data_IF_420108419438
#
_entry.id   IF_420108419438
#
_cell.length_a   1.000
_cell.length_b   1.000
_cell.length_c   1.000
_cell.angle_alpha   90.00
_cell.angle_beta   90.00
_cell.angle_gamma   90.00
#
_symmetry.space_group_name_H-M   'P 1'
#
loop_
_entity.id
_entity.type
_entity.pdbx_description
1 polymer ?
#
# COMPACT_ATOMS: atom_id res chain seq x y z
N UNK A 1 0.73 -7.07 20.01
CA UNK A 1 1.03 -6.21 18.78
C UNK A 1 -0.32 -5.91 18.39
N UNK A 2 -0.10 -4.27 18.36
CA UNK A 2 -1.38 -3.39 18.12
C UNK A 2 -1.36 -3.23 16.49
N UNK A 3 -2.41 -3.13 15.78
CA UNK A 3 -2.88 -3.63 14.69
C UNK A 3 -3.30 -2.10 14.07
N UNK A 4 -2.85 -1.30 13.18
CA UNK A 4 -3.39 0.25 12.84
C UNK A 4 -3.74 -0.20 11.50
N UNK A 5 -5.12 0.28 10.97
CA UNK A 5 -5.48 0.62 9.26
C UNK A 5 -5.71 2.03 9.29
N UNK A 6 -5.64 2.55 8.70
CA UNK A 6 -5.94 4.03 7.62
C UNK A 6 -7.20 3.27 6.00
N UNK A 7 -8.43 4.28 6.38
CA UNK A 7 -8.51 4.22 4.94
C UNK A 7 -8.49 6.02 4.67
N UNK A 8 -8.60 5.85 3.45
CA UNK A 8 -8.34 7.12 2.62
C UNK A 8 -9.37 7.07 1.19
N UNK A 9 -10.04 8.33 1.64
CA UNK A 9 -11.51 8.38 0.60
C UNK A 9 -11.79 9.75 0.05
N UNK A 10 -12.59 9.85 -1.24
CA UNK A 10 -12.70 11.28 -1.33
C UNK A 10 -14.06 10.60 -2.62
N UNK A 11 -14.56 11.85 -2.15
CA UNK A 11 -16.52 12.09 -2.69
C UNK A 11 -16.49 10.37 -3.39
N UNK A 12 -16.40 9.41 -2.40
CA UNK A 12 -17.31 8.07 -2.42
C UNK A 12 -17.74 7.04 -1.87
N UNK A 13 -18.75 7.70 -0.89
CA UNK A 13 -19.14 7.45 0.30
C UNK A 13 -19.83 5.95 -0.18
N UNK A 14 -20.12 6.01 -0.60
CA UNK A 14 -21.16 4.21 -1.15
C UNK A 14 -19.96 3.07 -0.96
N UNK A 15 -18.76 3.57 -1.48
CA UNK A 15 -17.34 2.54 -1.76
C UNK A 15 -16.52 2.73 -0.54
N UNK A 16 -16.49 3.70 0.86
CA UNK A 16 -16.27 3.72 1.76
C UNK A 16 -16.79 2.49 2.71
N UNK A 17 -18.39 2.87 2.73
CA UNK A 17 -19.11 1.99 3.43
C UNK A 17 -19.67 0.57 3.48
N UNK A 18 -19.10 0.40 1.98
CA UNK A 18 -18.52 -0.94 1.09
C UNK A 18 -17.15 -1.87 2.02
N UNK A 19 -16.48 -0.78 2.25
CA UNK A 19 -14.89 -1.16 2.63
C UNK A 19 -14.72 -1.38 4.44
N UNK A 20 -15.88 -0.23 4.77
CA UNK A 20 -15.75 -0.36 6.25
C UNK A 20 -16.71 -1.41 6.35
N UNK A 21 -17.74 -2.00 6.01
CA UNK A 21 -18.75 -3.02 6.44
C UNK A 21 -17.92 -4.74 6.05
N UNK A 22 -16.75 -4.49 5.32
CA UNK A 22 -15.99 -5.85 5.05
C UNK A 22 -14.77 -6.06 5.71
N UNK A 23 -14.70 -4.95 6.96
CA UNK A 23 -13.24 -5.19 7.55
C UNK A 23 -13.36 -5.85 8.79
N UNK A 24 -12.82 -6.53 9.33
CA UNK A 24 -12.59 -7.19 10.69
C UNK A 24 -12.65 -6.70 11.52
N UNK A 25 -13.06 -5.14 11.91
CA UNK A 25 -12.79 -4.51 13.35
C UNK A 25 -12.36 -4.89 14.49
N UNK A 26 -12.66 -6.15 14.59
CA UNK A 26 -11.98 -7.17 15.99
C UNK A 26 -10.65 -7.11 15.76
N UNK A 27 -10.16 -7.08 14.83
CA UNK A 27 -8.48 -7.55 14.40
C UNK A 27 -7.74 -5.79 14.53
N UNK A 28 -8.75 -5.16 14.84
CA UNK A 28 -8.58 -3.73 14.65
C UNK A 28 -8.12 -3.16 15.78
N UNK A 29 -7.19 -2.62 16.62
CA UNK A 29 -7.10 -2.36 17.52
C UNK A 29 -7.58 -0.27 17.09
N UNK A 30 -6.68 0.01 16.02
CA UNK A 30 -7.00 1.56 15.95
C UNK A 30 -7.42 1.35 14.20
N UNK A 31 -8.46 1.74 13.87
CA UNK A 31 -8.94 2.26 12.93
C UNK A 31 -8.89 4.14 12.27
N UNK A 32 -8.69 4.65 11.44
CA UNK A 32 -8.26 5.68 11.29
C UNK A 32 -9.32 6.11 9.66
N UNK A 33 -10.21 7.10 9.41
CA UNK A 33 -10.64 7.49 8.25
C UNK A 33 -10.19 8.63 7.96
N UNK A 34 -9.60 8.50 7.07
CA UNK A 34 -9.08 10.43 6.07
C UNK A 34 -10.15 10.49 5.26
N UNK A 35 -10.78 11.35 5.64
CA UNK A 35 -11.69 12.00 4.02
C UNK A 35 -11.13 13.37 3.94
N UNK A 36 -10.77 13.25 2.05
CA UNK A 36 -9.83 13.93 1.45
C UNK A 36 -11.23 14.99 0.46
N UNK A 37 -12.15 14.71 0.83
CA UNK A 37 -13.32 15.34 0.13
C UNK A 37 -14.70 15.80 0.95
N UNK A 38 -15.60 16.19 0.22
CA UNK A 38 -16.94 16.16 1.09
C UNK A 38 -17.97 15.41 1.97
N UNK A 39 -17.84 16.71 3.08
CA UNK A 39 -18.67 15.81 3.90
C UNK A 39 -19.86 15.00 3.80
N UNK A 40 -19.69 13.57 4.19
CA UNK A 40 -20.97 13.03 4.22
C UNK A 40 -21.99 12.68 5.46
N UNK A 41 -22.76 13.06 5.51
CA UNK A 41 -23.54 12.49 6.70
C UNK A 41 -24.00 11.34 7.21
N UNK A 42 -23.57 10.55 6.35
CA UNK A 42 -23.58 8.85 6.61
C UNK A 42 -22.13 8.19 7.28
N UNK A 43 -20.83 9.16 7.61
CA UNK A 43 -19.78 8.90 8.25
C UNK A 43 -19.83 9.12 9.82
N UNK A 44 -20.75 9.94 9.96
CA UNK A 44 -20.69 10.07 11.23
C UNK A 44 -21.35 8.70 12.27
N UNK A 45 -21.79 7.74 11.45
CA UNK A 45 -22.00 6.34 11.87
C UNK A 45 -20.69 5.34 12.25
N UNK A 46 -19.99 6.14 11.51
CA UNK A 46 -18.51 4.87 11.43
C UNK A 46 -17.28 4.92 12.93
N UNK A 47 -17.68 3.85 13.11
CA UNK A 47 -16.99 3.19 14.58
C UNK A 47 -15.70 3.49 13.87
N UNK A 48 -14.85 4.49 14.08
CA UNK A 48 -13.40 4.47 14.28
C UNK A 48 -12.88 5.44 15.30
N UNK A 49 -11.35 5.19 15.44
CA UNK A 49 -10.56 5.79 16.27
C UNK A 49 -10.46 7.44 15.96
N UNK A 50 -10.60 7.66 14.51
CA UNK A 50 -10.76 8.96 14.48
C UNK A 50 -11.53 9.04 13.28
N UNK A 51 -12.56 10.03 12.68
CA UNK A 51 -12.52 10.55 11.72
C UNK A 51 -12.37 11.69 10.91
N UNK A 52 -11.24 12.02 9.97
CA UNK A 52 -10.43 13.19 9.76
C UNK A 52 -10.97 13.57 8.68
N UNK A 53 -11.55 15.12 8.66
CA UNK A 53 -11.88 15.30 7.42
C UNK A 53 -11.22 16.81 7.33
N UNK A 54 -10.31 16.59 5.43
CA UNK A 54 -9.73 17.64 5.18
C UNK A 54 -10.45 18.88 4.47
N UNK A 55 -10.38 19.75 5.27
CA UNK A 55 -11.37 21.24 4.51
C UNK A 55 -11.01 21.50 2.95
N UNK A 56 -9.95 20.59 2.84
CA UNK A 56 -9.94 20.91 1.45
C UNK A 56 -9.35 19.38 0.59
N UNK A 57 -8.80 19.26 -1.06
CA UNK A 57 -8.54 18.16 -0.98
C UNK A 57 -7.08 18.55 -1.24
N UNK A 58 -6.06 17.57 0.13
CA UNK A 58 -4.85 17.79 -0.03
C UNK A 58 -4.31 17.01 -0.55
N UNK A 59 -4.61 15.65 -1.17
CA UNK A 59 -4.05 14.45 -2.19
C UNK A 59 -3.63 13.94 -1.64
N UNK A 60 -3.50 12.35 -1.68
CA UNK A 60 -2.99 11.23 -1.26
C UNK A 60 -1.90 11.32 -0.30
N UNK A 61 -0.79 11.71 -0.67
CA UNK A 61 0.44 11.67 -0.18
C UNK A 61 -0.33 12.28 1.31
N UNK A 62 -0.71 13.33 1.59
CA UNK A 62 -0.71 14.16 2.44
C UNK A 62 -2.01 13.13 3.29
N UNK A 63 -3.09 12.98 2.76
CA UNK A 63 -3.77 11.59 3.27
C UNK A 63 -3.68 10.86 4.18
N UNK A 64 -2.68 9.72 3.33
CA UNK A 64 -1.83 8.69 4.14
C UNK A 64 -0.63 9.40 5.24
N UNK A 65 -0.21 10.06 5.37
CA UNK A 65 0.61 10.47 6.33
C UNK A 65 -0.30 11.34 7.60
N UNK A 66 -1.42 11.62 7.73
CA UNK A 66 -2.24 11.69 8.55
C UNK A 66 -3.02 10.28 9.29
N UNK A 67 -3.34 9.47 8.37
CA UNK A 67 -3.69 8.04 8.84
C UNK A 67 -2.36 7.11 9.54
N UNK A 68 -1.18 7.71 8.89
CA UNK A 68 0.01 6.55 9.26
C UNK A 68 0.38 7.58 10.69
N UNK A 69 0.28 8.85 10.59
CA UNK A 69 0.33 9.44 12.12
C UNK A 69 -0.08 9.32 12.89
N UNK A 70 -1.76 9.09 12.83
CA UNK A 70 -2.55 8.56 13.83
C UNK A 70 -2.56 7.19 14.50
N UNK A 71 -2.30 6.20 13.85
CA UNK A 71 -1.85 5.24 13.90
C UNK A 71 -0.54 4.82 14.92
N UNK A 72 0.33 5.92 14.31
CA UNK A 72 1.23 6.16 14.76
C UNK A 72 1.21 6.49 16.83
N UNK A 73 0.49 7.85 16.36
CA UNK A 73 0.33 8.28 18.25
C UNK A 73 -0.52 7.09 18.87
N UNK A 74 -1.35 6.01 17.95
CA UNK A 74 -1.92 5.00 18.85
C UNK A 74 -0.75 3.40 19.61
N UNK A 75 -0.07 3.76 18.87
CA UNK A 75 1.05 2.50 19.51
C UNK A 75 1.02 1.63 18.51
N UNK A 76 0.31 1.35 17.53
CA UNK A 76 0.43 0.39 15.87
C UNK A 76 1.83 0.10 15.89
N UNK A 77 1.96 -1.22 15.82
CA UNK A 77 3.17 -2.04 15.54
C UNK A 77 2.98 -2.51 13.76
N UNK A 78 2.29 -3.03 13.58
CA UNK A 78 1.59 -3.22 12.32
C UNK A 78 0.69 -1.99 11.84
N UNK A 79 0.93 -1.24 10.80
CA UNK A 79 0.20 -0.10 9.55
C UNK A 79 -0.63 -0.86 8.38
N UNK A 80 -1.31 -0.45 8.21
CA UNK A 80 -2.58 -0.72 7.16
C UNK A 80 -3.26 0.49 6.41
N UNK A 81 -2.58 0.99 5.11
CA UNK A 81 -3.33 1.89 4.63
C UNK A 81 -4.08 1.31 3.09
N UNK A 82 -6.06 1.42 3.08
CA UNK A 82 -6.32 0.92 2.50
C UNK A 82 -7.00 2.31 1.15
N UNK A 83 -7.59 2.38 0.18
CA UNK A 83 -8.62 3.08 -0.47
C UNK A 83 -9.88 2.38 -0.45
N UNK A 84 -10.49 3.29 -0.54
CA UNK A 84 -12.11 3.25 -0.30
C UNK A 84 -12.63 2.02 -1.81
N UNK A 85 -11.76 2.04 -2.65
CA UNK A 85 -12.40 1.25 -3.67
C UNK A 85 -11.96 -0.56 -3.40
N UNK A 86 -10.92 -0.57 -2.43
CA UNK A 86 -10.72 -1.75 -1.93
C UNK A 86 -11.84 -2.54 -0.63
N UNK A 87 -11.84 -4.30 -1.29
CA UNK A 87 -12.89 -4.32 -0.05
C UNK A 87 -12.27 -5.90 0.28
N UNK A 88 -12.65 -6.13 1.81
CA UNK A 88 -11.73 -7.88 1.72
C UNK A 88 -13.14 -8.71 1.91
N UNK A 89 -12.22 -9.62 1.77
CA UNK A 89 -13.21 -10.85 1.44
C UNK A 89 -13.11 -11.60 2.56
N UNK A 90 -11.78 -11.81 3.09
CA UNK A 90 -11.46 -12.90 3.87
C UNK A 90 -10.73 -11.83 5.75
N UNK A 91 -11.43 -12.30 6.56
CA UNK A 91 -11.38 -12.04 7.74
C UNK A 91 -9.73 -11.65 8.40
N UNK A 92 -8.77 -12.79 8.17
CA UNK A 92 -7.58 -13.36 7.72
C UNK A 92 -6.49 -12.38 7.51
N UNK A 93 -6.87 -11.60 6.29
CA UNK A 93 -6.31 -10.42 5.29
C UNK A 93 -4.31 -10.20 6.22
N UNK A 94 -5.28 -9.60 7.34
CA UNK A 94 -4.35 -8.95 8.20
C UNK A 94 -3.30 -9.23 9.00
N UNK A 95 -3.17 -10.63 9.51
CA UNK A 95 -3.10 -11.69 10.23
C UNK A 95 -1.89 -11.87 8.93
N UNK A 96 -2.79 -12.67 8.08
CA UNK A 96 -1.79 -13.20 6.73
C UNK A 96 -0.51 -12.29 6.39
N UNK A 97 -1.17 -10.80 6.23
CA UNK A 97 0.16 -9.82 6.00
C UNK A 97 1.32 -9.75 7.19
N UNK A 98 1.09 -9.79 7.97
CA UNK A 98 1.65 -10.12 9.25
C UNK A 98 2.49 -10.86 9.28
N UNK A 99 2.40 -11.76 9.62
CA UNK A 99 2.61 -13.21 9.32
C UNK A 99 3.80 -13.53 8.07
N UNK A 100 3.25 -13.23 6.98
CA UNK A 100 4.66 -13.73 5.91
C UNK A 100 5.58 -12.21 5.83
N UNK A 101 5.09 -10.73 6.73
CA UNK A 101 6.16 -10.44 7.31
C UNK A 101 7.19 -10.52 7.79
N UNK A 102 6.82 -11.46 9.36
CA UNK A 102 7.43 -11.81 9.69
C UNK A 102 8.40 -12.82 9.27
N UNK A 103 8.03 -14.50 8.88
CA UNK A 103 9.13 -15.08 8.15
C UNK A 103 9.71 -14.78 7.02
N UNK A 104 9.20 -13.61 6.38
CA UNK A 104 10.08 -12.90 5.51
C UNK A 104 10.97 -12.03 5.51
N UNK A 105 11.11 -11.41 6.59
CA UNK A 105 11.52 -9.94 7.26
C UNK A 105 11.48 -8.85 6.50
N UNK A 106 10.97 -8.84 5.53
CA UNK A 106 9.94 -8.18 4.60
C UNK A 106 9.32 -6.78 5.46
N UNK A 107 9.56 -5.93 5.23
CA UNK A 107 8.80 -4.43 6.33
C UNK A 107 7.78 -3.99 5.90
N UNK A 108 7.40 -4.30 4.73
CA UNK A 108 6.49 -3.25 3.71
C UNK A 108 5.87 -4.11 2.79
N UNK A 109 4.59 -4.41 2.48
CA UNK A 109 3.59 -5.12 1.87
C UNK A 109 3.03 -4.26 0.69
N UNK A 110 2.62 -4.76 -0.52
CA UNK A 110 1.64 -3.81 -1.02
C UNK A 110 0.83 -4.48 -1.66
N UNK A 111 -0.35 -4.95 -1.83
CA UNK A 111 -1.51 -5.48 -2.85
C UNK A 111 -1.19 -5.18 -4.16
N UNK A 112 -1.06 -5.89 -4.59
CA UNK A 112 -0.36 -6.13 -6.72
C UNK A 112 -1.37 -6.16 -7.59
N UNK A 113 -2.77 -6.41 -7.03
CA UNK A 113 -4.16 -6.79 -8.02
C UNK A 113 -4.98 -5.88 -8.08
N UNK A 114 -4.43 -4.76 -7.68
CA UNK A 114 -5.43 -3.24 -7.74
C UNK A 114 -5.39 -2.97 -9.41
N UNK A 115 -6.60 -3.04 -10.19
CA UNK A 115 -6.07 -2.56 -11.50
C UNK A 115 -5.53 -3.61 -12.30
N UNK A 116 -4.83 -3.05 -13.44
CA UNK A 116 -4.20 -4.33 -14.57
C UNK A 116 -2.92 -4.68 -14.61
N UNK A 117 -2.11 -3.21 -14.07
CA UNK A 117 -0.79 -3.87 -14.57
C UNK A 117 0.10 -4.97 -14.14
N UNK A 118 -0.48 -5.51 -12.88
CA UNK A 118 0.26 -6.88 -12.81
C UNK A 118 -0.64 -7.69 -13.16
N UNK A 119 -2.02 -7.90 -14.04
CA UNK A 119 -2.30 -8.88 -14.28
C UNK A 119 -2.45 -9.05 -16.12
N UNK A 120 -1.98 -10.76 -16.40
CA UNK A 120 -2.12 -11.42 -17.68
C UNK A 120 -3.35 -10.51 -18.47
N UNK A 121 -3.52 -10.82 -19.77
CA UNK A 121 -4.66 -10.11 -20.17
C UNK A 121 -5.95 -11.30 -20.12
N UNK A 122 -5.61 -12.33 -19.56
CA UNK A 122 -7.16 -12.99 -19.08
C UNK A 122 -7.50 -12.59 -17.59
N UNK A 123 -6.49 -11.58 -16.54
CA UNK A 123 -7.11 -11.00 -15.47
C UNK A 123 -6.63 -11.45 -14.73
N UNK A 124 -5.58 -12.77 -14.98
CA UNK A 124 -4.96 -13.86 -13.62
C UNK A 124 -3.30 -12.70 -12.83
N UNK A 125 -2.99 -13.11 -11.89
CA UNK A 125 -1.91 -12.17 -11.16
C UNK A 125 -0.67 -12.78 -12.38
N UNK A 126 0.31 -11.44 -12.64
CA UNK A 126 1.33 -11.51 -13.70
C UNK A 126 2.57 -11.15 -13.01
N UNK A 127 2.82 -11.90 -11.73
CA UNK A 127 3.84 -12.14 -11.14
C UNK A 127 5.61 -12.13 -11.62
N UNK A 128 6.18 -11.12 -11.37
CA UNK A 128 7.49 -11.25 -12.47
C UNK A 128 8.61 -12.03 -11.59
N UNK A 129 8.34 -12.73 -10.62
CA UNK A 129 9.65 -13.78 -9.78
C UNK A 129 8.48 -14.47 -8.54
N UNK A 130 8.51 -15.48 -8.29
CA UNK A 130 8.86 -16.10 -7.16
C UNK A 130 9.67 -16.20 -6.53
N UNK A 131 9.91 -16.27 -5.31
CA UNK A 131 11.02 -16.61 -4.23
C UNK A 131 10.45 -17.73 -2.92
N UNK A 132 11.05 -18.78 -2.73
CA UNK A 132 10.44 -19.70 -1.77
C UNK A 132 11.39 -19.89 -0.47
N UNK A 133 10.80 -19.47 0.54
CA UNK A 133 11.50 -19.12 2.20
C UNK A 133 11.32 -20.66 2.57
N UNK A 134 10.26 -20.98 2.28
CA UNK A 134 9.87 -22.20 3.22
C UNK A 134 9.44 -23.15 2.36
N UNK A 135 9.55 -24.49 2.82
CA UNK A 135 8.23 -25.75 2.16
C UNK A 135 6.84 -24.87 2.13
N UNK A 136 6.25 -24.26 2.71
CA UNK A 136 5.44 -23.41 3.10
C UNK A 136 5.20 -22.32 2.78
N UNK A 137 6.08 -21.92 2.56
CA UNK A 137 5.76 -19.77 1.67
C UNK A 137 7.17 -19.94 0.45
N UNK A 138 6.28 -19.40 -0.36
CA UNK A 138 6.71 -18.72 -1.67
C UNK A 138 6.11 -17.55 -1.92
N UNK A 139 7.14 -16.49 -2.05
CA UNK A 139 6.71 -15.21 -2.02
C UNK A 139 6.31 -14.30 -3.28
N UNK A 140 5.55 -14.28 -3.99
CA UNK A 140 5.31 -13.50 -5.24
C UNK A 140 5.75 -12.06 -5.21
N UNK A 141 6.72 -11.81 -6.33
CA UNK A 141 7.10 -10.35 -6.72
C UNK A 141 6.77 -10.08 -7.69
N UNK A 142 5.97 -8.57 -7.65
CA UNK A 142 5.56 -8.20 -8.74
C UNK A 142 6.19 -6.79 -9.79
N UNK A 143 6.21 -6.23 -11.12
CA UNK A 143 6.72 -5.22 -11.59
C UNK A 143 6.32 -3.97 -10.89
N UNK A 144 4.93 -3.81 -10.58
CA UNK A 144 4.31 -2.43 -10.52
C UNK A 144 3.96 -2.10 -9.25
N UNK A 145 4.14 -1.29 -8.55
CA UNK A 145 3.50 -0.77 -7.41
C UNK A 145 1.89 -0.13 -7.41
N UNK A 146 1.01 -0.45 -6.95
CA UNK A 146 -0.03 0.35 -7.16
C UNK A 146 -0.47 1.20 -5.87
N UNK A 147 0.06 0.76 -4.81
CA UNK A 147 -0.77 1.73 -3.55
C UNK A 147 -1.74 1.55 -2.94
N UNK A 148 -3.20 0.81 -3.35
CA UNK A 148 -4.20 0.79 -3.26
C UNK A 148 -4.43 0.05 -1.71
N UNK A 149 -3.52 -0.83 -1.52
CA UNK A 149 -3.46 -1.33 -0.23
C UNK A 149 -1.94 -1.73 0.28
N UNK A 150 -2.01 -1.36 1.57
CA UNK A 150 -0.19 -1.35 1.87
C UNK A 150 -0.56 -1.92 3.08
N UNK A 151 0.88 -2.93 3.88
CA UNK A 151 0.85 -3.16 4.86
C UNK A 151 2.46 -2.25 5.15
N UNK A 152 2.44 -1.50 6.26
CA UNK A 152 3.95 -1.27 6.95
C UNK A 152 4.15 -1.90 8.39
N UNK A 153 5.62 -2.10 9.34
CA UNK A 153 5.71 -2.44 10.02
C UNK A 153 6.54 -1.01 10.93
N UNK A 154 5.86 -0.97 12.18
CA UNK A 154 6.55 0.37 12.50
C UNK A 154 8.04 0.74 12.54
N UNK A 155 8.43 -0.44 12.43
CA UNK A 155 10.12 -0.37 12.41
C UNK A 155 10.93 0.04 11.11
N UNK A 156 9.74 0.17 9.93
CA UNK A 156 9.86 0.98 8.42
C UNK A 156 9.73 1.90 8.61
N UNK A 157 8.01 2.63 9.16
CA UNK A 157 7.81 3.73 9.54
C UNK A 157 8.69 4.64 9.92
N UNK A 158 9.68 4.29 11.31
CA UNK A 158 10.50 5.05 12.02
C UNK A 158 11.72 5.39 11.18
N UNK A 159 12.10 4.44 10.40
CA UNK A 159 12.72 4.47 9.45
C UNK A 159 13.27 5.07 8.57
N UNK A 160 12.09 5.75 8.02
CA UNK A 160 12.08 5.88 6.24
C UNK A 160 11.21 7.79 6.61
N UNK A 161 10.51 7.43 7.67
CA UNK A 161 9.71 8.48 7.50
C UNK A 161 8.41 8.76 7.12
N UNK A 162 7.81 9.99 7.15
CA UNK A 162 6.35 9.89 5.75
C UNK A 162 6.84 10.15 4.64
N UNK A 163 5.71 9.84 4.02
CA UNK A 163 5.63 9.91 2.28
C UNK A 163 6.04 11.58 1.83
N UNK A 164 7.00 11.75 1.17
CA UNK A 164 7.12 12.89 0.11
C UNK A 164 5.49 14.09 -0.32
N UNK A 165 5.33 14.69 0.82
CA UNK A 165 4.09 15.19 0.75
C UNK A 165 3.91 16.69 -0.85
N UNK A 166 5.15 16.58 -1.44
CA UNK A 166 5.28 17.20 -2.56
C UNK A 166 4.80 16.23 -4.26
N UNK A 167 4.06 14.75 -3.78
CA UNK A 167 3.43 14.40 -4.55
C UNK A 167 2.17 14.28 -4.47
N UNK A 168 1.57 14.54 -5.45
CA UNK A 168 -0.55 15.08 -5.74
C UNK A 168 -0.68 13.70 -6.39
N UNK A 169 -1.87 12.69 -5.74
CA UNK A 169 -2.23 12.11 -6.19
C UNK A 169 -1.84 10.95 -7.53
N UNK A 170 -0.38 11.32 -7.55
CA UNK A 170 0.64 9.75 -8.01
C UNK A 170 1.97 9.44 -7.42
N UNK A 171 2.22 8.49 -7.81
CA UNK A 171 3.88 7.74 -7.53
C UNK A 171 4.41 8.29 -5.79
N UNK A 172 3.03 8.66 -5.25
CA UNK A 172 3.68 8.77 -3.45
C UNK A 172 3.63 7.70 -3.08
N UNK A 173 3.23 6.24 -3.39
CA UNK A 173 3.91 5.09 -2.60
C UNK A 173 4.98 4.51 -3.32
N UNK A 174 5.20 4.92 -5.00
CA UNK A 174 6.49 4.55 -5.56
C UNK A 174 7.45 5.40 -4.96
N UNK A 175 7.56 6.53 -4.70
CA UNK A 175 8.53 7.14 -4.00
C UNK A 175 8.95 6.50 -2.52
N UNK A 176 7.77 6.70 -2.12
CA UNK A 176 7.73 6.19 -0.60
C UNK A 176 8.61 4.41 -0.56
N UNK A 177 8.12 3.69 -1.36
CA UNK A 177 8.50 2.33 -1.23
C UNK A 177 10.06 1.94 -1.75
N UNK A 178 10.46 3.31 -2.25
CA UNK A 178 11.87 3.44 -3.20
C UNK A 178 12.48 3.55 -2.15
N UNK A 179 12.02 4.58 -0.44
CA UNK A 179 12.70 5.05 0.60
C UNK A 179 13.26 3.62 1.59
N UNK A 180 12.10 2.57 1.58
CA UNK A 180 12.27 1.37 1.93
C UNK A 180 13.05 0.96 1.71
N UNK A 181 13.02 0.09 0.11
CA UNK A 181 14.28 -0.39 -0.53
C UNK A 181 15.49 0.23 -0.21
N UNK A 182 15.85 1.48 -0.16
CA UNK A 182 17.39 2.46 0.04
C UNK A 182 17.48 1.93 1.78
N UNK A 183 16.06 1.69 2.58
CA UNK A 183 16.90 1.41 3.71
C UNK A 183 17.23 -0.02 3.93
N UNK A 184 17.19 -1.03 2.58
CA UNK A 184 17.09 -2.09 3.12
C UNK A 184 16.00 -3.04 3.77
N UNK A 185 15.08 -2.57 3.71
CA UNK A 185 13.49 -3.13 4.16
C UNK A 185 12.29 -3.76 3.72
N UNK A 186 12.79 -3.53 1.94
CA UNK A 186 12.11 -4.36 0.67
C UNK A 186 13.05 -4.65 0.01
N UNK A 187 12.68 -5.43 -0.75
CA UNK A 187 13.15 -6.51 -2.09
C UNK A 187 13.56 -4.99 -3.03
N UNK A 188 14.62 -5.18 -3.94
CA UNK A 188 14.65 -3.61 -5.33
C UNK A 188 13.39 -3.72 -5.86
N UNK A 189 13.59 -2.09 -6.47
CA UNK A 189 12.97 -1.74 -7.67
C UNK A 189 12.07 -2.84 -8.04
N UNK A 190 11.14 -2.90 -9.04
CA UNK A 190 10.53 -3.95 -10.03
C UNK A 190 10.43 -5.21 -9.11
N UNK A 191 10.43 -5.19 -8.17
CA UNK A 191 10.34 -6.65 -7.44
C UNK A 191 9.07 -6.27 -6.18
N UNK A 192 8.30 -5.49 -6.20
CA UNK A 192 7.32 -5.22 -5.40
C UNK A 192 6.71 -6.20 -4.44
N UNK A 193 6.75 -6.98 -3.42
CA UNK A 193 6.68 -7.84 -2.63
C UNK A 193 4.46 -7.88 -2.42
N UNK A 194 4.42 -8.39 -2.49
CA UNK A 194 2.92 -9.25 -1.60
C UNK A 194 2.56 -9.83 -1.03
N UNK A 195 1.80 -10.46 0.10
CA UNK A 195 1.34 -11.50 0.55
C UNK A 195 0.87 -12.27 -0.60
N UNK A 196 1.29 -13.62 -0.93
CA UNK A 196 0.76 -14.66 -1.03
C UNK A 196 -0.74 -15.23 -1.12
N UNK A 197 -0.95 -15.63 -2.30
CA UNK A 197 -2.66 -15.40 -2.76
C UNK A 197 -3.08 -14.29 -2.05
N UNK A 198 -2.75 -12.99 -1.93
CA UNK A 198 -3.93 -11.36 -1.77
C UNK A 198 -4.91 -11.54 -2.32
N UNK A 199 -4.99 -11.60 -3.73
CA UNK A 199 -6.24 -11.61 -4.49
C UNK A 199 -7.62 -12.68 -4.04
N UNK A 200 -6.94 -13.61 -3.09
CA UNK A 200 -7.89 -14.32 -2.68
C UNK A 200 -8.73 -13.41 -1.10
N UNK A 201 -7.81 -12.96 -0.28
CA UNK A 201 -8.08 -11.85 0.64
C UNK A 201 -8.98 -10.44 0.48
N UNK A 202 -8.71 -10.04 -0.40
CA UNK A 202 -8.87 -8.45 -1.28
C UNK A 202 -9.70 -8.56 -2.77
N UNK A 203 -10.10 -7.86 -2.71
CA UNK A 203 -10.68 -7.21 -3.73
C UNK A 203 -11.18 -6.10 -4.24
N UNK A 204 -11.31 -6.08 -5.74
CA UNK A 204 -11.55 -4.52 -6.03
C UNK A 204 -12.65 -4.59 -7.44
N UNK A 205 -13.36 -3.26 -7.11
CA UNK A 205 -13.91 -3.83 -7.98
C UNK A 205 -13.84 -3.91 -9.72
N UNK A 206 -14.66 -4.42 -10.69
CA UNK A 206 -14.06 -4.55 -11.82
C UNK A 206 -13.82 -3.21 -12.64
N UNK A 207 -12.31 -2.88 -12.69
CA UNK A 207 -11.55 -2.19 -12.79
C UNK A 207 -11.85 -1.29 -14.42
N UNK A 208 -12.25 0.32 -14.06
CA UNK A 208 -12.20 0.88 -15.36
C UNK A 208 -11.88 2.14 -15.17
N UNK A 209 -10.94 2.90 -16.36
CA UNK A 209 -10.97 4.28 -16.63
C UNK A 209 -11.59 5.40 -15.85
N UNK A 210 -13.05 5.01 -15.96
CA UNK A 210 -14.12 5.71 -15.61
C UNK A 210 -14.71 5.77 -14.36
N UNK A 211 -14.09 4.81 -13.73
CA UNK A 211 -14.84 4.55 -12.08
C UNK A 211 -13.42 5.56 -11.44
N UNK A 212 -12.16 5.59 -11.53
CA UNK A 212 -11.01 6.14 -11.17
C UNK A 212 -10.79 7.39 -10.76
N UNK A 213 -11.58 7.96 -9.52
CA UNK A 213 -11.47 9.61 -9.38
C UNK A 213 -10.31 10.73 -9.80
N UNK A 214 -9.04 9.60 -9.76
CA UNK A 214 -7.97 10.02 -9.86
C UNK A 214 -7.14 10.02 -11.52
N UNK A 215 -7.87 8.47 -12.39
CA UNK A 215 -7.50 8.49 -13.15
C UNK A 215 -8.47 8.80 -14.52
N UNK A 216 -9.26 9.27 -13.94
CA UNK A 216 -10.76 9.58 -15.09
C UNK A 216 -10.37 11.23 -15.35
N UNK A 217 -9.61 11.71 -14.37
CA UNK A 217 -9.79 13.38 -14.80
C UNK A 217 -8.88 13.84 -15.90
N UNK A 218 -9.67 14.43 -16.57
CA UNK A 218 -8.83 15.47 -17.80
C UNK A 218 -7.45 15.83 -18.10
N UNK A 219 -6.95 16.52 -16.20
CA UNK A 219 -5.57 16.46 -16.04
C UNK A 219 -4.76 15.49 -15.55
N UNK A 220 -5.11 14.18 -15.56
CA UNK A 220 -4.47 12.70 -15.30
C UNK A 220 -3.20 13.02 -15.47
N UNK A 221 -2.73 13.07 -16.98
CA UNK A 221 -1.46 12.93 -17.45
C UNK A 221 -0.78 14.15 -16.78
N UNK A 222 -1.20 15.22 -16.73
CA UNK A 222 -0.43 16.50 -16.48
C UNK A 222 0.37 15.85 -14.72
N UNK A 223 -0.91 15.41 -14.09
CA UNK A 223 -0.65 15.53 -12.65
C UNK A 223 0.41 13.81 -12.86
N UNK A 224 0.27 12.85 -13.63
CA UNK A 224 1.32 11.85 -13.47
C UNK A 224 2.75 12.48 -14.41
N UNK A 225 3.28 13.70 -14.92
CA UNK A 225 4.19 14.01 -15.82
C UNK A 225 4.84 15.22 -14.58
N UNK A 226 4.05 15.75 -13.80
CA UNK A 226 4.32 16.56 -12.14
C UNK A 226 5.15 15.23 -11.41
N UNK A 227 4.41 14.36 -11.27
CA UNK A 227 4.75 13.71 -10.21
C UNK A 227 5.76 12.83 -10.80
N UNK A 228 6.21 12.39 -12.46
CA UNK A 228 6.91 11.88 -12.85
C UNK A 228 8.79 12.88 -12.26
N UNK A 229 8.13 13.94 -12.94
CA UNK A 229 9.26 14.65 -13.21
C UNK A 229 9.79 15.50 -11.43
N UNK A 230 8.98 15.25 -10.51
CA UNK A 230 9.52 15.37 -9.05
C UNK A 230 10.39 13.89 -8.42
N UNK A 231 10.05 13.09 -9.27
CA UNK A 231 10.88 11.62 -9.11
C UNK A 231 11.92 11.54 -9.63
N UNK A 232 11.85 12.25 -10.34
CA UNK A 232 13.21 12.51 -11.40
C UNK A 232 14.43 13.28 -10.64
N UNK A 233 13.70 14.82 -10.45
CA UNK A 233 13.88 15.50 -9.62
C UNK A 233 15.19 14.86 -8.37
N UNK A 234 14.28 14.23 -7.64
CA UNK A 234 14.48 13.77 -6.44
C UNK A 234 15.95 12.45 -6.21
N UNK A 235 15.54 11.52 -7.53
CA UNK A 235 16.48 10.30 -7.82
C UNK A 235 17.20 10.31 -8.96
N UNK A 236 17.35 11.29 -10.07
CA UNK A 236 17.77 11.74 -10.90
C UNK A 236 17.31 10.60 -12.35
N UNK A 237 16.31 10.05 -12.10
CA UNK A 237 15.87 9.32 -12.84
C UNK A 237 14.32 9.07 -13.16
N UNK A 238 13.32 8.71 -14.37
CA UNK A 238 12.28 8.67 -13.93
C UNK A 238 11.86 7.36 -13.50
N UNK A 239 10.39 7.23 -12.54
CA UNK A 239 10.19 5.72 -12.14
C UNK A 239 10.04 4.37 -13.16
N UNK A 240 10.00 5.05 -14.39
CA UNK A 240 10.39 3.86 -15.50
C UNK A 240 11.67 3.58 -16.12
N UNK A 241 12.53 4.41 -15.66
CA UNK A 241 14.00 4.11 -15.76
C UNK A 241 14.89 3.88 -14.75
N UNK A 242 14.18 3.51 -13.52
CA UNK A 242 14.89 2.88 -12.28
C UNK A 242 15.43 1.75 -12.64
N UNK A 243 16.55 1.47 -12.48
CA UNK A 243 17.77 0.22 -13.41
C UNK A 243 16.95 -0.90 -12.96
N UNK A 244 16.65 -2.17 -13.71
CA UNK A 244 16.32 -3.66 -13.25
C UNK A 244 17.34 -3.79 -12.43
N UNK A 245 17.11 -4.68 -11.17
CA UNK A 245 18.16 -5.62 -10.62
C UNK A 245 17.99 -7.09 -10.62
N UNK A 246 19.27 -7.45 -11.52
CA UNK A 246 20.08 -9.00 -11.73
C UNK A 246 19.38 -9.82 -10.53
N UNK A 247 18.52 -10.75 -10.71
CA UNK A 247 18.34 -12.03 -10.07
C UNK A 247 19.27 -12.36 -8.61
N UNK A 248 20.23 -12.25 -9.17
CA UNK A 248 21.43 -12.73 -7.85
C UNK A 248 21.55 -12.31 -6.81
N UNK A 249 20.96 -10.52 -7.62
CA UNK A 249 21.37 -9.45 -6.27
C UNK A 249 20.21 -9.39 -5.60
N UNK A 250 18.97 -9.56 -6.11
CA UNK A 250 17.33 -9.76 -5.73
C UNK A 250 17.48 -10.95 -4.60
N UNK A 251 17.94 -12.31 -4.76
CA UNK A 251 17.92 -13.26 -3.80
C UNK A 251 19.18 -12.34 -2.83
N UNK A 252 20.34 -12.06 -2.85
CA UNK A 252 20.89 -11.42 -2.04
C UNK A 252 20.34 -10.71 -1.03
N UNK A 253 19.55 -9.41 -1.66
CA UNK A 253 19.21 -8.82 -1.01
C UNK A 253 17.82 -9.21 0.06
N UNK A 254 17.46 -10.17 -0.45
CA UNK A 254 16.02 -11.03 0.45
C UNK A 254 16.76 -11.99 1.58
N UNK A 255 17.91 -12.16 1.21
CA UNK A 255 18.47 -12.89 2.03
C UNK A 255 18.89 -12.13 3.95
N UNK A 256 19.56 -10.64 3.27
CA UNK A 256 19.39 -9.77 4.09
C UNK A 256 19.01 -9.43 4.77
N UNK A 257 17.45 -9.17 4.02
CA UNK A 257 16.11 -8.45 4.91
C UNK A 257 15.83 -9.68 5.45
N UNK A 258 15.30 -11.20 5.38
CA UNK A 258 15.66 -12.72 6.07
C UNK A 258 16.42 -12.10 7.16
N UNK A 259 17.90 -12.39 7.33
CA UNK A 259 18.76 -12.43 8.22
C UNK A 259 18.26 -11.26 9.36
N UNK A 260 18.32 -10.32 9.03
CA UNK A 260 18.32 -8.67 9.65
C UNK A 260 16.65 -8.67 10.11
N UNK A 261 15.75 -9.28 9.52
CA UNK A 261 14.46 -8.45 10.27
C UNK A 261 13.21 -10.01 10.12
N UNK A 262 13.76 -10.87 9.81
CA UNK A 262 12.56 -12.36 9.96
C UNK A 262 12.27 -12.45 11.60
N UNK A 263 11.43 -12.97 12.23
CA UNK A 263 11.53 -13.91 13.52
C UNK A 263 10.96 -15.01 13.22
N UNK A 264 11.50 -15.63 13.85
CA UNK A 264 10.70 -17.04 14.62
C UNK A 264 9.94 -16.51 15.53
N UNK A 265 8.62 -17.74 15.04
CA UNK A 265 7.53 -17.90 15.66
C UNK A 265 8.08 -18.91 17.14
#
# INVERSE_FOLDING_TARGET
MKVGCGIITRNRPQQLLRLYRSLPLHCLDTLVIVNDGDRHPQFASLEAAAVVHNPVNLGVAKSKNLALAHCRERGSEHVFLIEDDIHVKDPGVFAHYIDTALRTGIQHLNYSQHGLMNRTSDGRPAARAHVDYSPTLKMPFYLHCVGAFSYYSRQCLDAVGPMDEGFFNAFEHVDHTLAVIKAGMHPPFLFFADAPRSWEYLGDEPWSTSQSLISSRADHTGLVARASERFRLKHGVLPGEVPDTPREQVLQCLQMILHRYARSR
#
